data_IF_179292560083
#
_entry.id   IF_179292560083
#
_cell.length_a   1.000
_cell.length_b   1.000
_cell.length_c   1.000
_cell.angle_alpha   90.00
_cell.angle_beta   90.00
_cell.angle_gamma   90.00
#
_symmetry.space_group_name_H-M   'P 1'
#
loop_
_entity.id
_entity.type
_entity.pdbx_description
1 polymer ?
#
# COMPACT_ATOMS: atom_id res chain seq x y z
N UNK A 1 -10.78 -7.09 -20.96
CA UNK A 1 -10.79 -8.42 -19.65
C UNK A 1 -10.94 -8.17 -18.59
N UNK A 2 -11.92 -8.46 -17.77
CA UNK A 2 -12.00 -8.52 -16.26
C UNK A 2 -11.54 -10.01 -15.63
N UNK A 3 -9.82 -9.57 -14.57
CA UNK A 3 -9.42 -10.65 -14.50
C UNK A 3 -10.74 -11.62 -13.48
N UNK A 4 -11.34 -12.11 -13.76
CA UNK A 4 -12.21 -13.34 -12.91
C UNK A 4 -11.44 -13.85 -12.11
N UNK A 5 -12.00 -13.33 -10.40
CA UNK A 5 -11.22 -14.04 -9.33
C UNK A 5 -12.35 -14.45 -8.11
N UNK A 6 -11.99 -15.39 -7.78
CA UNK A 6 -12.87 -15.54 -6.18
C UNK A 6 -13.43 -14.00 -5.75
N UNK A 7 -14.96 -14.07 -5.58
CA UNK A 7 -15.69 -12.77 -5.25
C UNK A 7 -15.30 -11.92 -4.08
N UNK A 8 -14.86 -13.20 -3.42
CA UNK A 8 -14.30 -12.79 -1.50
C UNK A 8 -12.79 -12.69 -1.06
N UNK A 9 -12.20 -12.80 -2.74
CA UNK A 9 -10.73 -12.09 -2.72
C UNK A 9 -10.77 -10.86 -3.32
N UNK A 10 -12.03 -10.26 -3.99
CA UNK A 10 -11.37 -9.21 -4.84
C UNK A 10 -11.21 -8.11 -4.24
N UNK A 11 -11.32 -7.77 -2.55
CA UNK A 11 -10.82 -6.84 -2.08
C UNK A 11 -9.44 -6.82 -1.93
N UNK A 12 -8.86 -7.84 -1.93
CA UNK A 12 -7.06 -8.03 -1.16
C UNK A 12 -6.67 -7.95 -2.53
N UNK A 13 -6.82 -8.40 -3.99
CA UNK A 13 -6.55 -8.44 -5.23
C UNK A 13 -6.26 -6.89 -5.32
N UNK A 14 -8.14 -6.32 -5.54
CA UNK A 14 -7.47 -5.00 -5.72
C UNK A 14 -6.99 -4.07 -5.21
N UNK A 15 -6.41 -4.17 -3.75
CA UNK A 15 -5.35 -3.04 -3.10
C UNK A 15 -4.45 -2.97 -3.70
N UNK A 16 -3.86 -4.24 -4.57
CA UNK A 16 -2.18 -4.10 -4.88
C UNK A 16 -1.72 -3.14 -6.15
N UNK A 17 -2.61 -2.91 -6.76
CA UNK A 17 -2.20 -2.17 -7.93
C UNK A 17 -1.97 -0.50 -7.37
N UNK A 18 -2.92 -0.52 -5.99
CA UNK A 18 -3.10 1.04 -5.64
C UNK A 18 -2.12 1.19 -4.13
N UNK A 19 -1.23 -0.23 -3.59
CA UNK A 19 0.06 -0.28 -2.69
C UNK A 19 0.99 0.21 -3.95
N UNK A 20 1.33 -0.43 -5.01
CA UNK A 20 2.33 -0.46 -6.00
C UNK A 20 2.08 1.22 -6.24
N UNK A 21 1.01 2.03 -6.53
CA UNK A 21 1.10 3.14 -7.14
C UNK A 21 1.51 4.02 -5.71
N UNK A 22 0.83 3.96 -4.49
CA UNK A 22 1.72 4.78 -3.53
C UNK A 22 3.23 4.31 -3.34
N UNK A 23 3.61 3.35 -3.52
CA UNK A 23 5.18 2.80 -3.99
C UNK A 23 5.83 4.13 -5.04
N UNK A 24 5.44 3.90 -6.10
CA UNK A 24 6.40 4.34 -7.36
C UNK A 24 6.20 5.72 -7.50
N UNK A 25 4.54 6.87 -6.00
CA UNK A 25 4.39 8.13 -6.33
C UNK A 25 5.83 8.40 -5.11
N UNK A 26 5.82 7.52 -3.58
CA UNK A 26 6.51 8.12 -3.27
C UNK A 26 8.02 7.86 -3.64
N UNK A 27 8.55 6.56 -4.05
CA UNK A 27 9.83 6.71 -5.25
C UNK A 27 10.11 7.70 -5.62
N UNK A 28 9.49 8.36 -6.84
CA UNK A 28 9.45 9.58 -8.31
C UNK A 28 9.43 10.78 -6.84
N UNK A 29 8.78 11.28 -5.89
CA UNK A 29 8.84 11.92 -4.79
C UNK A 29 10.05 12.15 -4.13
N UNK A 30 10.73 11.26 -3.87
CA UNK A 30 11.88 10.51 -3.08
C UNK A 30 11.80 10.40 -1.43
N UNK A 31 10.46 10.27 -1.70
CA UNK A 31 10.04 10.32 -0.26
C UNK A 31 10.80 8.62 0.49
N UNK A 32 10.64 8.67 1.88
CA UNK A 32 11.23 8.30 2.65
C UNK A 32 10.38 6.79 2.90
N UNK A 33 10.46 5.68 1.80
CA UNK A 33 8.99 4.86 1.94
C UNK A 33 8.86 3.65 3.18
N UNK A 34 10.40 3.37 3.62
CA UNK A 34 10.03 2.46 4.87
C UNK A 34 9.64 2.68 5.72
N UNK A 35 9.92 4.24 6.43
CA UNK A 35 10.32 4.71 7.52
C UNK A 35 9.15 6.68 7.30
N UNK A 36 8.15 6.42 6.84
CA UNK A 36 7.99 7.57 7.19
C UNK A 36 7.29 8.67 7.88
N UNK A 37 7.41 9.97 7.63
CA UNK A 37 7.71 10.91 8.20
C UNK A 37 6.27 10.82 9.30
N UNK A 38 6.92 11.09 10.71
CA UNK A 38 5.89 11.32 11.85
C UNK A 38 5.38 9.45 12.56
N UNK A 39 5.80 8.46 11.65
CA UNK A 39 5.27 7.17 11.85
C UNK A 39 6.27 6.74 12.32
N UNK A 40 5.42 5.28 13.19
CA UNK A 40 6.37 4.35 13.48
C UNK A 40 5.68 3.13 13.24
N UNK A 41 6.53 1.63 13.36
CA UNK A 41 5.72 0.82 12.63
C UNK A 41 4.92 0.50 13.47
N UNK A 42 4.72 0.12 14.87
CA UNK A 42 3.89 0.24 15.65
C UNK A 42 3.91 0.95 16.84
N UNK A 43 2.63 1.89 17.57
CA UNK A 43 2.26 2.58 18.46
C UNK A 43 2.15 1.96 19.91
N UNK A 44 3.14 1.74 20.83
CA UNK A 44 2.96 1.15 22.09
C UNK A 44 3.01 1.86 23.32
N UNK A 45 2.45 3.14 23.20
CA UNK A 45 2.37 3.89 23.97
C UNK A 45 0.30 4.19 24.35
N UNK A 46 0.13 4.02 25.69
CA UNK A 46 -1.26 4.37 25.99
C UNK A 46 -1.67 5.81 26.20
#
# INVERSE_FOLDING_TARGET
>A
PTVETIEELSPVINVVPLQLLAYHIAKERGCEIDKPRNLAKSVTVE
#
